data_IF_766075340198
#
_entry.id   IF_766075340198
#
_cell.length_a   1.000
_cell.length_b   1.000
_cell.length_c   1.000
_cell.angle_alpha   90.00
_cell.angle_beta   90.00
_cell.angle_gamma   90.00
#
_symmetry.space_group_name_H-M   'P 1'
#
loop_
_entity.id
_entity.type
_entity.pdbx_description
1 polymer ?
#
# COMPACT_ATOMS: atom_id res chain seq x y z
N UNK A 1 -5.47 -24.26 17.58
CA UNK A 1 -4.26 -23.53 16.76
C UNK A 1 -4.45 -22.38 17.24
N UNK A 2 -3.18 -21.46 17.66
CA UNK A 2 -3.18 -20.23 17.31
C UNK A 2 -1.40 -19.53 16.85
N UNK A 3 -1.33 -18.75 16.29
CA UNK A 3 -0.28 -18.15 16.09
C UNK A 3 -0.27 -16.60 15.70
N UNK A 4 1.03 -16.00 16.27
CA UNK A 4 1.24 -14.41 16.63
C UNK A 4 2.31 -14.12 15.99
N UNK A 5 2.22 -13.20 14.32
CA UNK A 5 3.66 -12.80 14.25
C UNK A 5 3.79 -11.21 13.99
N UNK A 6 4.78 -11.01 14.75
CA UNK A 6 5.08 -9.33 14.21
C UNK A 6 6.30 -9.24 13.68
N UNK A 7 6.52 -8.52 12.35
CA UNK A 7 7.60 -8.08 11.79
C UNK A 7 7.67 -6.43 11.61
N UNK A 8 8.84 -5.81 11.75
CA UNK A 8 9.01 -4.51 11.69
C UNK A 8 10.31 -3.97 11.09
N UNK A 9 10.22 -2.92 10.26
CA UNK A 9 11.86 -1.96 10.09
C UNK A 9 11.00 -0.43 9.77
N UNK A 10 12.18 -0.10 11.11
CA UNK A 10 11.90 1.19 10.79
C UNK A 10 12.73 2.48 9.46
N UNK A 11 13.27 1.14 9.29
CA UNK A 11 14.32 1.98 7.72
C UNK A 11 14.18 0.94 6.91
N UNK A 12 13.44 0.74 5.56
CA UNK A 12 13.73 -0.16 4.51
C UNK A 12 14.82 0.29 3.58
N UNK A 13 15.03 -0.83 2.99
CA UNK A 13 16.39 -1.12 1.98
C UNK A 13 16.58 0.40 1.08
N UNK A 14 15.45 0.98 0.49
CA UNK A 14 14.96 2.37 -0.03
C UNK A 14 14.84 3.89 1.21
N UNK A 15 15.28 4.36 0.85
CA UNK A 15 15.30 5.51 1.70
C UNK A 15 13.57 6.16 2.00
N UNK A 16 13.69 6.53 2.99
CA UNK A 16 12.53 6.94 3.39
C UNK A 16 11.30 5.70 3.73
N UNK A 17 11.75 4.45 4.08
CA UNK A 17 10.61 3.45 3.75
C UNK A 17 10.34 2.86 4.94
N UNK A 18 9.62 2.21 5.60
CA UNK A 18 9.50 1.54 6.49
C UNK A 18 8.28 0.08 6.25
N UNK A 19 8.15 -0.73 7.25
CA UNK A 19 7.22 -2.03 7.43
C UNK A 19 6.96 -2.03 8.68
N UNK A 20 5.59 -2.25 8.96
CA UNK A 20 4.99 -2.39 10.19
C UNK A 20 3.81 -3.89 9.83
N UNK A 21 3.91 -4.64 10.33
CA UNK A 21 2.90 -5.84 10.30
C UNK A 21 2.83 -6.72 11.81
N UNK A 22 1.45 -6.60 11.78
CA UNK A 22 1.06 -8.06 12.62
C UNK A 22 0.67 -8.63 12.07
N UNK A 23 0.69 -10.29 12.16
CA UNK A 23 0.19 -11.78 11.48
C UNK A 23 -0.81 -12.40 12.37
N UNK A 24 -2.52 -12.90 12.62
CA UNK A 24 -2.92 -13.34 13.44
C UNK A 24 -3.75 -14.32 12.66
N UNK A 25 -3.66 -15.79 13.44
CA UNK A 25 -4.25 -17.14 13.48
C UNK A 25 -4.96 -16.91 15.02
N UNK A 26 -6.15 -17.88 14.39
CA UNK A 26 -6.69 -18.72 15.68
C UNK A 26 -7.75 -19.63 14.96
N UNK A 27 -7.72 -21.26 15.64
CA UNK A 27 -8.64 -21.50 14.71
C UNK A 27 -8.98 -23.26 16.41
N UNK A 28 -10.24 -23.50 16.11
CA UNK A 28 -10.67 -24.26 16.97
C UNK A 28 -11.42 -25.13 16.11
N UNK A 29 -11.54 -26.45 17.21
CA UNK A 29 -12.62 -27.49 16.19
C UNK A 29 -12.93 -28.35 17.42
N UNK A 30 -14.18 -28.64 17.10
CA UNK A 30 -14.73 -29.50 18.32
C UNK A 30 -15.30 -30.67 17.36
N UNK A 31 -15.27 -32.16 17.34
CA UNK A 31 -15.95 -33.00 17.40
C UNK A 31 -16.91 -33.74 18.26
N UNK A 32 -18.03 -34.50 17.73
CA UNK A 32 -18.44 -35.10 18.41
C UNK A 32 -18.60 -36.85 17.56
N UNK A 33 -19.32 -37.63 18.55
CA UNK A 33 -19.11 -39.26 18.05
C UNK A 33 -20.26 -39.34 17.37
N UNK A 34 -21.25 -38.53 17.49
CA UNK A 34 -22.73 -39.08 16.06
C UNK A 34 -22.10 -38.39 15.08
N UNK A 35 -21.11 -38.08 14.27
CA UNK A 35 -20.53 -37.94 12.71
C UNK A 35 -20.22 -36.68 12.90
N UNK A 36 -20.61 -35.43 13.49
CA UNK A 36 -20.52 -33.92 13.28
C UNK A 36 -19.16 -33.42 13.92
N UNK A 37 -18.73 -32.46 13.44
CA UNK A 37 -17.94 -31.46 14.10
C UNK A 37 -17.96 -30.26 13.29
N UNK A 38 -17.44 -29.24 14.12
CA UNK A 38 -17.75 -27.88 14.25
C UNK A 38 -16.35 -27.35 13.88
N UNK A 39 -15.60 -26.30 12.85
CA UNK A 39 -14.41 -25.83 13.38
C UNK A 39 -14.62 -24.25 12.66
N UNK A 40 -14.06 -23.13 13.32
CA UNK A 40 -14.23 -21.86 13.31
C UNK A 40 -12.44 -21.47 13.55
N UNK A 41 -12.27 -20.67 11.96
CA UNK A 41 -10.37 -19.80 12.25
C UNK A 41 -10.89 -18.95 11.55
N UNK A 42 -10.13 -18.40 12.06
CA UNK A 42 -10.04 -16.70 11.77
C UNK A 42 -8.42 -16.31 11.92
N UNK A 43 -8.26 -15.15 10.74
CA UNK A 43 -6.57 -14.75 10.74
C UNK A 43 -6.66 -12.99 10.30
N UNK A 44 -6.16 -12.85 10.20
CA UNK A 44 -5.61 -11.11 9.39
C UNK A 44 -3.96 -10.59 9.32
N UNK A 45 -3.59 -9.57 8.56
CA UNK A 45 -2.54 -9.40 8.61
C UNK A 45 -2.69 -7.85 8.33
N UNK A 46 -3.03 -6.76 10.02
CA UNK A 46 -3.14 -5.74 9.58
C UNK A 46 -1.41 -4.88 9.67
N UNK A 47 -1.25 -4.47 7.92
CA UNK A 47 0.24 -4.12 7.42
C UNK A 47 -0.02 -2.92 7.23
N UNK A 48 1.47 -1.54 7.74
CA UNK A 48 1.47 0.01 7.24
C UNK A 48 2.57 -0.46 6.85
N UNK A 49 2.89 0.30 5.53
CA UNK A 49 4.12 0.79 5.13
C UNK A 49 4.63 1.78 4.26
N UNK A 50 5.38 2.02 3.98
CA UNK A 50 5.35 3.03 3.32
C UNK A 50 5.79 2.69 2.02
N UNK A 51 5.72 3.65 0.54
CA UNK A 51 5.57 3.22 -0.96
C UNK A 51 7.33 3.78 -1.20
N UNK A 52 7.99 3.62 -1.99
CA UNK A 52 8.98 3.82 -3.04
C UNK A 52 8.57 4.28 -4.43
N UNK A 53 9.22 5.71 -4.81
CA UNK A 53 8.95 5.93 -6.41
C UNK A 53 9.63 5.70 -6.82
N UNK A 54 9.90 5.22 -8.51
CA UNK A 54 10.86 5.32 -9.81
C UNK A 54 10.92 6.58 -9.57
N UNK A 55 12.28 7.12 -10.29
CA UNK A 55 12.59 8.49 -10.78
C UNK A 55 13.68 8.42 -11.78
N UNK A 56 13.71 9.31 -12.73
CA UNK A 56 14.66 9.57 -13.90
C UNK A 56 16.32 9.22 -13.41
N UNK A 57 16.97 8.73 -14.32
CA UNK A 57 18.66 8.49 -14.41
C UNK A 57 19.12 10.04 -13.51
N UNK A 58 18.78 10.64 -14.71
CA UNK A 58 19.18 12.11 -14.13
C UNK A 58 18.90 12.68 -12.71
N UNK A 59 17.82 12.29 -12.20
CA UNK A 59 17.75 12.23 -10.18
C UNK A 59 18.62 10.93 -9.59
N UNK A 60 18.94 10.04 -10.22
CA UNK A 60 19.55 9.29 -9.99
C UNK A 60 21.09 9.35 -9.53
N UNK A 61 20.97 10.14 -10.61
CA UNK A 61 23.02 10.44 -11.04
C UNK A 61 23.28 12.03 -10.14
N UNK A 62 22.09 12.87 -9.85
CA UNK A 62 22.55 13.78 -8.62
C UNK A 62 21.93 13.68 -7.71
N UNK A 63 21.70 12.76 -7.14
CA UNK A 63 21.43 11.50 -5.61
C UNK A 63 22.59 11.33 -5.52
N UNK A 64 23.19 10.49 -6.89
CA UNK A 64 24.35 9.50 -6.61
C UNK A 64 23.78 8.20 -5.40
N UNK A 65 22.82 8.42 -5.76
CA UNK A 65 21.71 6.95 -4.96
C UNK A 65 21.05 6.45 -5.60
N UNK A 66 20.93 5.16 -6.25
CA UNK A 66 19.70 4.62 -6.87
C UNK A 66 18.59 4.21 -6.21
N UNK A 67 18.81 4.01 -4.67
CA UNK A 67 17.96 3.91 -3.34
C UNK A 67 17.42 5.32 -2.98
N UNK A 68 17.33 5.98 -3.85
CA UNK A 68 16.56 7.28 -3.62
C UNK A 68 15.17 7.29 -4.04
N UNK A 69 14.57 7.91 -3.02
CA UNK A 69 12.63 7.77 -3.07
C UNK A 69 12.48 9.10 -2.84
N UNK A 70 11.66 9.68 -3.74
CA UNK A 70 10.95 11.22 -3.79
C UNK A 70 10.02 11.46 -2.95
N UNK A 71 9.08 10.39 -2.48
CA UNK A 71 8.05 10.35 -0.97
C UNK A 71 8.43 10.92 -0.16
N UNK A 72 9.45 11.21 0.24
CA UNK A 72 10.19 11.37 2.27
C UNK A 72 10.46 12.59 2.21
N UNK A 73 10.34 12.55 3.62
CA UNK A 73 11.03 14.37 4.28
C UNK A 73 11.18 13.97 5.56
N UNK A 74 11.69 15.41 5.68
CA UNK A 74 11.05 15.50 7.74
C UNK A 74 10.29 16.45 7.78
N UNK A 75 9.39 15.70 9.05
CA UNK A 75 8.24 16.83 9.38
C UNK A 75 8.53 16.99 11.19
N UNK A 76 9.25 18.38 11.61
CA UNK A 76 9.62 18.77 12.94
C UNK A 76 10.70 17.56 13.63
N UNK A 77 11.80 17.75 12.30
CA UNK A 77 12.90 16.86 12.83
C UNK A 77 12.48 14.97 12.32
N UNK A 78 10.79 14.34 12.22
CA UNK A 78 10.68 12.92 11.96
C UNK A 78 10.48 13.00 11.02
N UNK A 79 11.23 11.50 10.19
CA UNK A 79 10.79 11.10 8.66
C UNK A 79 9.71 10.92 9.02
N UNK A 80 8.80 11.44 7.42
CA UNK A 80 7.67 11.43 7.30
C UNK A 80 7.50 11.01 5.46
N UNK A 81 6.64 9.58 5.24
CA UNK A 81 7.02 9.48 3.65
C UNK A 81 5.26 9.80 3.31
N UNK A 82 4.97 10.60 2.37
CA UNK A 82 3.60 11.08 1.57
C UNK A 82 3.05 9.54 1.23
N UNK A 83 3.82 8.57 1.05
CA UNK A 83 2.84 7.17 0.18
C UNK A 83 3.06 6.30 1.18
N UNK A 84 1.94 6.34 2.35
CA UNK A 84 1.61 5.51 3.27
C UNK A 84 0.72 4.42 3.27
N UNK A 85 0.59 2.92 3.13
CA UNK A 85 -0.43 1.61 2.72
C UNK A 85 -0.35 1.17 3.73
N UNK A 86 -1.83 1.43 4.44
CA UNK A 86 -2.33 0.48 5.22
C UNK A 86 -3.50 -0.68 4.73
N UNK A 87 -2.81 -1.85 5.06
CA UNK A 87 -3.77 -2.92 4.77
C UNK A 87 -4.62 -3.75 5.75
N UNK A 88 -5.64 -4.05 5.91
CA UNK A 88 -6.44 -5.20 6.40
C UNK A 88 -7.30 -5.72 5.89
N UNK A 89 -6.98 -7.22 5.84
CA UNK A 89 -8.39 -8.07 5.45
C UNK A 89 -8.55 -9.03 6.65
N UNK A 90 -9.21 -9.31 7.58
CA UNK A 90 -9.56 -9.79 8.95
C UNK A 90 -10.53 -10.73 7.86
N UNK A 91 -10.73 -11.93 7.93
CA UNK A 91 -11.28 -12.88 7.42
C UNK A 91 -11.73 -14.25 8.58
N UNK A 92 -12.60 -15.21 8.53
CA UNK A 92 -13.34 -16.18 9.15
C UNK A 92 -13.92 -16.93 8.48
N UNK A 93 -14.03 -18.09 9.19
CA UNK A 93 -14.31 -19.32 8.14
C UNK A 93 -14.74 -19.99 9.35
N UNK A 94 -16.39 -20.88 9.11
CA UNK A 94 -17.09 -21.52 10.31
C UNK A 94 -17.31 -22.68 9.35
N UNK A 95 -16.78 -23.75 9.76
CA UNK A 95 -17.08 -25.26 9.06
C UNK A 95 -17.73 -26.04 10.05
N UNK A 96 -18.74 -26.41 9.28
CA UNK A 96 -19.47 -27.90 9.83
C UNK A 96 -19.51 -29.25 8.84
N UNK A 97 -18.78 -30.35 9.35
CA UNK A 97 -18.89 -31.05 8.50
C UNK A 97 -19.71 -32.50 9.00
N UNK A 98 -20.08 -33.13 8.29
CA UNK A 98 -21.35 -34.15 9.12
C UNK A 98 -20.51 -35.74 8.27
N UNK A 99 -20.48 -36.24 8.82
CA UNK A 99 -20.58 -38.07 8.80
C UNK A 99 -21.22 -38.84 8.68
N UNK A 100 -22.46 -38.51 7.32
CA UNK A 100 -23.57 -39.20 7.53
C UNK A 100 -24.00 -40.84 7.63
N UNK A 101 -22.58 -41.28 6.84
CA UNK A 101 -22.49 -42.63 7.03
C UNK A 101 -21.03 -42.76 6.74
N UNK A 102 -20.22 -44.23 6.71
CA UNK A 102 -19.14 -43.99 6.22
C UNK A 102 -18.41 -43.86 4.60
N UNK A 103 -19.87 -43.66 3.65
CA UNK A 103 -19.47 -43.46 2.63
C UNK A 103 -19.85 -42.05 2.46
N UNK A 104 -20.27 -41.01 2.91
CA UNK A 104 -21.08 -40.28 2.72
C UNK A 104 -21.30 -38.73 3.73
N UNK A 105 -20.08 -37.94 3.39
CA UNK A 105 -20.32 -36.65 3.73
C UNK A 105 -20.64 -35.32 3.38
N UNK A 106 -21.33 -34.84 4.19
CA UNK A 106 -21.54 -33.21 3.96
C UNK A 106 -20.69 -32.21 4.86
N UNK A 107 -20.19 -31.46 4.02
CA UNK A 107 -19.35 -30.32 4.36
C UNK A 107 -19.98 -29.14 4.06
N UNK A 108 -20.44 -28.11 5.07
CA UNK A 108 -21.18 -26.62 4.78
C UNK A 108 -20.21 -25.45 5.84
N UNK A 109 -19.91 -24.37 4.67
CA UNK A 109 -18.83 -23.65 5.03
C UNK A 109 -19.95 -22.18 4.82
N UNK A 110 -19.39 -21.22 5.99
CA UNK A 110 -19.85 -19.78 6.25
C UNK A 110 -18.36 -18.94 6.18
N UNK A 111 -18.12 -18.22 5.14
CA UNK A 111 -16.97 -17.34 4.75
C UNK A 111 -17.11 -16.25 5.01
N UNK A 112 -16.37 -14.92 5.58
CA UNK A 112 -16.51 -13.96 5.91
C UNK A 112 -15.26 -13.13 6.16
N UNK A 113 -15.31 -11.97 5.15
CA UNK A 113 -14.40 -11.10 5.03
C UNK A 113 -14.60 -9.58 4.86
N UNK A 114 -14.07 -9.14 5.60
CA UNK A 114 -13.36 -7.12 5.26
C UNK A 114 -12.96 -6.77 4.63
N UNK A 115 -12.21 -6.65 4.00
CA UNK A 115 -10.27 -6.17 3.07
C UNK A 115 -11.07 -4.50 3.32
N UNK A 116 -9.58 -3.68 4.16
CA UNK A 116 -9.61 -2.07 4.50
C UNK A 116 -8.18 -2.12 3.71
N UNK A 117 -7.90 -1.39 2.81
CA UNK A 117 -7.22 -0.57 1.92
C UNK A 117 -7.25 0.65 2.02
N UNK A 118 -6.21 0.86 2.25
CA UNK A 118 -6.15 2.60 2.29
C UNK A 118 -4.38 3.00 1.38
N UNK A 119 -4.39 4.12 0.63
CA UNK A 119 -3.20 4.59 0.21
C UNK A 119 -3.21 6.07 0.34
N UNK A 120 -2.42 6.74 0.37
CA UNK A 120 -2.08 8.09 0.78
C UNK A 120 -0.99 8.86 -0.40
N UNK A 121 -1.07 9.52 -0.82
CA UNK A 121 -0.45 10.54 -1.51
C UNK A 121 -0.51 12.28 -1.46
N UNK A 122 0.47 12.54 -1.20
CA UNK A 122 0.53 13.93 -1.21
C UNK A 122 -0.06 14.98 -2.66
N UNK A 123 -0.51 15.69 -2.17
CA UNK A 123 -1.37 16.28 -3.46
C UNK A 123 -1.33 18.21 -3.37
N UNK A 124 -1.65 18.99 -4.26
CA UNK A 124 -1.20 20.34 -4.36
C UNK A 124 -2.72 21.09 -4.82
N UNK A 125 -3.45 22.05 -4.83
CA UNK A 125 -4.37 22.93 -5.13
C UNK A 125 -3.82 24.27 -5.60
N UNK A 126 -3.56 25.16 -6.26
CA UNK A 126 -3.11 26.37 -6.81
C UNK A 126 -1.60 26.79 -6.13
N UNK A 127 -0.82 25.87 -6.26
CA UNK A 127 0.53 25.70 -5.77
C UNK A 127 1.67 25.14 -7.09
N UNK A 128 2.82 25.59 -6.19
CA UNK A 128 3.48 24.48 -7.05
C UNK A 128 4.00 22.83 -6.83
N UNK A 129 3.95 22.58 -7.27
CA UNK A 129 4.55 20.79 -7.00
C UNK A 129 5.27 20.59 -6.14
N UNK A 130 5.15 20.25 -5.10
CA UNK A 130 5.30 19.74 -3.59
C UNK A 130 7.20 18.66 -4.26
N UNK A 131 6.76 17.80 -5.60
CA UNK A 131 7.18 16.40 -5.62
C UNK A 131 8.74 17.29 -5.97
N UNK A 132 9.78 16.59 -5.07
CA UNK A 132 11.24 17.25 -5.65
C UNK A 132 12.03 16.93 -7.04
N UNK A 133 11.61 15.34 -7.03
CA UNK A 133 11.71 15.20 -8.52
C UNK A 133 10.94 15.35 -9.81
N UNK A 134 10.33 16.35 -9.45
CA UNK A 134 9.25 16.98 -10.39
C UNK A 134 10.15 17.64 -11.57
N UNK A 135 10.02 17.33 -12.85
CA UNK A 135 10.92 17.88 -13.92
C UNK A 135 11.31 19.02 -14.01
N UNK A 136 10.34 20.02 -13.92
CA UNK A 136 10.62 21.36 -13.98
C UNK A 136 11.88 21.96 -12.77
N UNK A 137 12.05 21.46 -11.95
CA UNK A 137 12.75 21.55 -10.90
C UNK A 137 13.98 20.50 -11.36
N UNK A 138 14.15 20.06 -11.95
CA UNK A 138 15.42 19.38 -12.70
C UNK A 138 16.32 20.03 -13.92
N UNK A 139 18.09 20.01 -13.46
CA UNK A 139 18.75 20.55 -14.38
C UNK A 139 18.46 20.66 -15.63
N UNK A 140 17.75 19.58 -16.47
CA UNK A 140 17.85 19.07 -17.08
C UNK A 140 16.53 19.71 -18.18
N UNK A 141 15.54 20.71 -17.03
CA UNK A 141 14.55 21.64 -17.48
C UNK A 141 15.18 22.82 -18.13
N UNK A 142 16.56 23.28 -17.82
CA UNK A 142 17.26 24.33 -17.62
C UNK A 142 18.00 23.89 -19.37
N UNK A 143 18.75 23.07 -19.48
CA UNK A 143 19.64 22.49 -20.24
C UNK A 143 19.90 20.81 -20.34
N UNK A 144 19.67 20.41 -21.32
CA UNK A 144 19.76 18.97 -21.30
C UNK A 144 21.18 18.18 -21.91
N UNK A 145 21.79 18.30 -21.16
CA UNK A 145 23.41 18.05 -21.28
C UNK A 145 23.35 16.53 -21.70
N UNK A 146 22.92 15.78 -21.74
CA UNK A 146 22.55 14.14 -22.23
C UNK A 146 21.98 14.29 -23.75
N UNK A 147 21.30 15.37 -24.47
CA UNK A 147 20.67 15.73 -25.70
C UNK A 147 21.59 16.56 -26.26
N UNK A 148 22.78 15.77 -27.06
CA UNK A 148 23.54 16.72 -27.97
C UNK A 148 22.89 17.76 -28.91
N UNK A 149 21.15 17.23 -29.81
CA UNK A 149 20.53 17.92 -30.25
C UNK A 149 19.51 18.63 -29.87
N UNK A 150 19.59 18.96 -28.35
CA UNK A 150 18.91 20.16 -27.69
C UNK A 150 20.08 21.00 -27.51
N UNK A 151 19.46 22.59 -28.64
CA UNK A 151 19.81 23.36 -29.16
C UNK A 151 19.58 24.96 -28.09
N UNK A 152 18.58 24.35 -26.88
CA UNK A 152 17.10 24.92 -26.90
C UNK A 152 17.91 26.38 -25.78
N UNK A 153 19.10 25.88 -25.07
CA UNK A 153 19.78 26.23 -23.77
C UNK A 153 20.81 26.44 -24.21
N UNK A 154 21.59 26.62 -24.89
CA UNK A 154 22.82 26.92 -25.32
C UNK A 154 23.56 28.41 -24.68
N UNK A 155 23.01 28.63 -23.79
CA UNK A 155 23.37 30.39 -23.36
C UNK A 155 23.79 30.19 -22.22
N UNK A 156 25.51 31.02 -22.14
CA UNK A 156 25.88 31.39 -20.69
C UNK A 156 24.85 30.90 -19.64
N UNK A 157 23.82 31.86 -19.88
CA UNK A 157 22.69 31.68 -18.50
C UNK A 157 22.12 30.66 -18.40
N UNK A 158 21.73 30.16 -19.58
CA UNK A 158 21.30 28.53 -18.80
C UNK A 158 21.68 27.58 -18.36
N UNK A 159 23.51 27.67 -18.96
CA UNK A 159 25.00 26.96 -18.43
C UNK A 159 24.47 27.11 -17.06
N UNK A 160 24.55 28.19 -16.63
CA UNK A 160 24.35 28.68 -15.10
C UNK A 160 23.56 28.42 -14.08
N UNK A 161 22.61 28.55 -14.68
CA UNK A 161 20.87 28.15 -14.39
C UNK A 161 20.96 26.56 -14.03
N UNK A 162 21.46 25.72 -15.19
CA UNK A 162 21.62 24.48 -14.87
C UNK A 162 22.95 23.58 -13.77
N UNK A 163 24.13 24.47 -13.84
CA UNK A 163 24.90 24.24 -12.72
C UNK A 163 24.18 24.56 -11.03
N UNK A 164 23.48 26.02 -10.89
CA UNK A 164 22.84 26.43 -9.79
C UNK A 164 21.76 25.17 -9.33
N UNK A 165 21.52 24.50 -9.99
CA UNK A 165 20.21 23.43 -9.76
C UNK A 165 20.92 22.28 -9.61
N UNK A 166 22.08 21.56 -10.51
CA UNK A 166 22.41 20.56 -9.65
C UNK A 166 23.17 20.67 -8.41
N UNK A 167 23.97 22.07 -7.86
CA UNK A 167 24.42 22.62 -6.64
C UNK A 167 23.54 22.12 -5.82
N UNK A 168 22.28 22.66 -6.32
CA UNK A 168 21.02 22.70 -5.13
C UNK A 168 20.74 21.30 -5.02
N UNK A 169 20.57 20.41 -6.36
CA UNK A 169 19.53 18.71 -5.62
C UNK A 169 20.75 17.90 -5.26
N UNK A 170 22.48 18.36 -5.60
CA UNK A 170 23.55 17.46 -4.62
C UNK A 170 23.35 17.63 -2.94
N UNK A 171 22.60 19.05 -2.35
CA UNK A 171 22.00 18.90 -1.48
C UNK A 171 21.11 17.59 -1.06
N UNK A 172 21.55 17.12 0.35
CA UNK A 172 20.46 15.89 0.64
C UNK A 172 19.46 16.57 0.96
N UNK A 173 19.19 17.67 1.84
CA UNK A 173 17.57 18.16 2.00
C UNK A 173 16.84 18.93 0.70
N UNK A 174 17.52 18.89 0.07
CA UNK A 174 16.83 19.86 -0.67
C UNK A 174 15.93 18.90 -1.90
N UNK A 175 16.44 17.36 -2.03
CA UNK A 175 15.98 15.71 -2.66
C UNK A 175 14.93 15.46 -1.73
N UNK A 176 14.17 15.95 -0.78
CA UNK A 176 13.35 15.41 0.30
C UNK A 176 12.09 16.66 0.37
N UNK A 177 11.06 15.61 0.15
CA UNK A 177 9.91 16.90 0.58
C UNK A 177 9.46 17.55 1.62
N UNK A 178 9.69 18.74 1.62
CA UNK A 178 9.89 19.90 2.37
C UNK A 178 8.47 19.72 3.33
N UNK A 179 7.97 19.41 4.36
CA UNK A 179 7.15 18.69 4.74
C UNK A 179 6.81 20.40 5.53
N UNK A 180 7.78 20.81 6.92
CA UNK A 180 7.33 22.20 7.01
C UNK A 180 7.48 23.33 6.25
N UNK A 181 8.06 23.46 5.29
CA UNK A 181 7.69 24.45 4.42
C UNK A 181 6.19 24.17 4.04
N UNK A 182 5.57 23.04 3.25
CA UNK A 182 4.35 22.80 2.98
C UNK A 182 3.36 23.40 4.20
N UNK A 183 3.42 22.66 5.54
CA UNK A 183 3.09 23.44 6.83
C UNK A 183 2.69 24.75 6.76
N UNK A 184 4.09 25.59 6.84
CA UNK A 184 4.11 27.42 6.70
C UNK A 184 3.03 27.44 5.58
N UNK A 185 3.64 27.06 4.24
CA UNK A 185 2.41 27.84 3.16
C UNK A 185 0.97 27.57 3.45
N UNK A 186 0.60 26.44 3.75
CA UNK A 186 -0.86 26.31 4.78
C UNK A 186 -1.28 27.27 5.68
N UNK A 187 -0.34 27.58 6.88
CA UNK A 187 -0.87 28.64 7.37
C UNK A 187 -1.07 29.42 7.03
N UNK A 188 0.06 30.17 6.06
CA UNK A 188 -0.19 31.71 5.53
C UNK A 188 -1.41 31.54 4.55
N UNK A 189 -1.94 30.68 3.48
CA UNK A 189 -3.14 30.56 3.08
C UNK A 189 -4.13 30.47 4.07
N UNK A 190 -4.24 29.98 5.50
CA UNK A 190 -5.33 30.10 6.37
C UNK A 190 -5.41 31.13 6.87
N UNK A 191 -4.08 31.96 7.28
CA UNK A 191 -4.53 33.44 7.24
C UNK A 191 -5.24 34.58 6.62
N UNK A 192 -5.11 33.93 5.28
CA UNK A 192 -5.52 34.78 4.20
C UNK A 192 -6.67 34.77 3.83
N UNK A 193 -7.52 33.59 4.64
CA UNK A 193 -8.93 32.65 4.08
C UNK A 193 -8.97 32.25 3.01
N UNK A 194 -7.92 30.97 2.75
CA UNK A 194 -7.78 30.47 1.37
C UNK A 194 -7.56 29.45 2.43
N UNK A 195 -8.13 28.02 1.14
CA UNK A 195 -8.02 26.60 1.14
C UNK A 195 -6.55 26.50 1.72
N UNK A 196 -6.19 25.32 2.37
CA UNK A 196 -5.02 24.49 2.28
C UNK A 196 -4.69 24.47 0.72
N UNK A 197 -3.29 24.80 0.28
CA UNK A 197 -2.45 24.67 -0.81
C UNK A 197 -2.02 23.06 -0.59
N UNK A 198 -1.23 22.78 0.32
CA UNK A 198 -1.31 21.25 0.16
C UNK A 198 -2.01 20.57 1.47
N UNK A 199 -1.95 19.00 0.62
CA UNK A 199 -2.81 17.99 1.39
C UNK A 199 -2.45 16.91 1.16
N UNK A 200 -2.60 15.66 2.26
CA UNK A 200 -2.40 14.48 1.85
C UNK A 200 -3.93 13.98 1.70
N UNK A 201 -3.76 13.38 0.22
CA UNK A 201 -5.23 12.40 0.00
C UNK A 201 -5.30 11.14 0.00
N UNK A 202 -5.91 10.71 0.73
CA UNK A 202 -6.62 8.97 1.06
C UNK A 202 -7.43 8.68 -0.10
N UNK A 203 -6.64 7.03 -0.72
CA UNK A 203 -7.78 6.59 -1.70
C UNK A 203 -8.00 5.27 -0.73
N UNK A 204 -9.57 4.99 -1.13
CA UNK A 204 -9.86 3.98 -0.16
C UNK A 204 -10.60 2.94 -0.69
N UNK A 205 -10.26 1.54 -0.69
CA UNK A 205 -11.22 0.50 -1.43
C UNK A 205 -10.91 -0.61 -0.07
N UNK A 206 -12.32 -0.62 0.11
CA UNK A 206 -12.99 -1.52 0.88
C UNK A 206 -13.72 -2.11 0.25
N UNK A 207 -13.59 -4.26 0.63
CA UNK A 207 -14.43 -4.78 0.41
C UNK A 207 -15.36 -5.53 1.05
N UNK A 208 -16.52 -6.73 1.10
CA UNK A 208 -17.02 -7.45 2.17
C UNK A 208 -17.22 -8.65 1.09
N UNK A 209 -16.95 -9.48 1.74
CA UNK A 209 -17.14 -10.65 1.15
C UNK A 209 -17.57 -11.27 2.03
N UNK A 210 -18.87 -12.37 1.54
CA UNK A 210 -19.17 -13.29 2.68
C UNK A 210 -20.07 -14.73 1.55
N UNK A 211 -19.36 -15.79 1.75
CA UNK A 211 -20.04 -16.75 1.18
C UNK A 211 -20.63 -18.10 1.73
N UNK A 212 -21.58 -18.71 1.68
CA UNK A 212 -21.93 -19.72 2.11
C UNK A 212 -21.52 -21.25 0.89
N UNK A 213 -21.52 -21.98 1.14
CA UNK A 213 -20.85 -23.35 0.58
C UNK A 213 -21.46 -24.79 0.81
N UNK A 214 -21.57 -25.39 0.21
CA UNK A 214 -22.04 -26.85 0.97
C UNK A 214 -21.89 -27.75 -0.25
N UNK A 215 -21.44 -28.81 0.06
CA UNK A 215 -20.75 -30.08 -0.85
C UNK A 215 -20.85 -31.48 0.08
N UNK A 216 -21.90 -32.24 -0.90
CA UNK A 216 -22.01 -33.75 -0.26
C UNK A 216 -20.76 -34.33 -1.46
N UNK A 217 -20.18 -35.17 -0.69
CA UNK A 217 -19.66 -36.29 -1.18
C UNK A 217 -19.83 -37.73 -0.75
N UNK A 218 -19.97 -38.68 -2.30
CA UNK A 218 -20.57 -39.89 -1.64
C UNK A 218 -19.98 -40.87 -2.49
N UNK A 219 -19.54 -42.04 -1.80
CA UNK A 219 -18.44 -43.56 -2.82
C UNK A 219 -19.98 -44.17 -3.14
N UNK A 220 -19.93 -44.36 -4.00
CA UNK A 220 -20.87 -45.48 -4.89
C UNK A 220 -20.25 -47.03 -5.66
N UNK A 221 -20.64 -47.92 -4.72
CA UNK A 221 -19.85 -49.17 -4.86
C UNK A 221 -18.24 -48.81 -4.50
N UNK A 222 -17.59 -49.41 -5.29
CA UNK A 222 -16.21 -50.13 -4.81
C UNK A 222 -15.12 -48.50 -5.10
N UNK A 223 -15.80 -48.24 -5.99
CA UNK A 223 -14.60 -47.77 -7.64
C UNK A 223 -15.31 -45.90 -8.07
N UNK A 224 -16.48 -45.65 -7.47
CA UNK A 224 -16.89 -44.46 -7.95
C UNK A 224 -17.50 -43.34 -6.53
N UNK A 225 -16.98 -42.32 -7.28
CA UNK A 225 -17.40 -40.81 -5.87
C UNK A 225 -18.31 -39.86 -6.88
N UNK A 226 -19.19 -40.01 -5.95
CA UNK A 226 -20.34 -38.71 -6.53
C UNK A 226 -19.65 -37.13 -5.70
N UNK A 227 -19.82 -36.44 -6.49
CA UNK A 227 -19.59 -34.79 -5.80
C UNK A 227 -20.40 -34.06 -6.14
N UNK A 228 -21.17 -33.02 -5.29
CA UNK A 228 -22.58 -32.03 -5.49
C UNK A 228 -21.92 -31.14 -4.84
N UNK A 229 -21.81 -29.71 -5.18
CA UNK A 229 -21.63 -29.00 -4.58
C UNK A 229 -22.66 -27.43 -5.02
N UNK A 230 -22.94 -26.66 -3.50
CA UNK A 230 -23.86 -25.51 -4.20
C UNK A 230 -22.87 -24.55 -3.33
N UNK A 231 -22.55 -23.09 -4.03
CA UNK A 231 -21.70 -21.74 -3.16
C UNK A 231 -22.51 -21.07 -3.56
N UNK A 232 -23.18 -20.08 -2.62
CA UNK A 232 -23.60 -18.95 -2.57
C UNK A 232 -22.99 -18.00 -1.89
N UNK A 233 -22.39 -16.70 -3.09
CA UNK A 233 -21.71 -15.49 -2.07
C UNK A 233 -22.31 -14.09 -3.12
N UNK A 234 -21.92 -13.20 -1.98
CA UNK A 234 -22.37 -11.85 -1.96
C UNK A 234 -20.42 -11.15 -2.10
N UNK A 235 -20.00 -10.21 -2.77
CA UNK A 235 -18.76 -9.10 -2.80
C UNK A 235 -19.45 -7.43 -3.04
N UNK A 236 -19.21 -7.15 -2.15
CA UNK A 236 -19.55 -5.34 -1.88
C UNK A 236 -18.22 -4.56 -1.71
N UNK A 237 -17.59 -4.03 -3.01
CA UNK A 237 -17.02 -2.43 -2.88
C UNK A 237 -17.27 -1.65 -2.42
N UNK A 238 -16.14 -0.91 -1.61
CA UNK A 238 -16.80 0.56 -1.62
C UNK A 238 -15.56 1.57 -1.58
N UNK A 239 -15.33 2.44 -2.97
CA UNK A 239 -14.31 2.90 -3.09
C UNK A 239 -14.71 4.64 -2.81
N UNK A 240 -13.89 5.08 -2.44
CA UNK A 240 -13.64 6.51 -2.02
C UNK A 240 -12.43 7.18 -1.94
#
# INVERSE_FOLDING_TARGET
ATNITYRWANRGYVEGTFYNALSYFFGVQKKWNNGHSLSFSTWGNPTERSSQGASTDEVYWLANNYQYNPYWGYQNGRRRNSRVVNDFAPAAIFTWDWNINDKTTLTTSLFGMYSMYKSTKLNYNNADNPQPDYWKNLPSSYYDVWNEQDTRYRTAQAFADWNTAVNWWRNKENRQIQWDRLYYANRQAAANGQDALYYVQAKHNNNTTITLSSSLNTHIGKDKVFNVGLMIGQNLGRHY
#
